data_IF_619599845888
#
_entry.id   IF_619599845888
#
_cell.length_a   1.000
_cell.length_b   1.000
_cell.length_c   1.000
_cell.angle_alpha   90.00
_cell.angle_beta   90.00
_cell.angle_gamma   90.00
#
_symmetry.space_group_name_H-M   'P 1'
#
loop_
_entity.id
_entity.type
_entity.pdbx_description
1 polymer ?
#
# COMPACT_ATOMS: atom_id res chain seq x y z
N UNK A 1 9.45 -15.64 -14.70
CA UNK A 1 8.71 -14.86 -15.24
C UNK A 1 9.23 -13.13 -15.30
N UNK A 2 8.84 -12.72 -16.72
CA UNK A 2 9.51 -11.10 -16.73
C UNK A 2 8.72 -10.18 -15.83
N UNK A 3 9.60 -9.47 -14.75
CA UNK A 3 8.49 -8.48 -14.28
C UNK A 3 8.32 -7.64 -15.04
N UNK A 4 7.30 -7.01 -15.25
CA UNK A 4 6.66 -5.70 -15.97
C UNK A 4 6.84 -4.76 -15.29
N UNK A 5 7.36 -3.45 -16.03
CA UNK A 5 7.92 -2.17 -14.78
C UNK A 5 7.49 -1.10 -16.29
N UNK A 6 6.65 -0.41 -15.16
CA UNK A 6 6.01 0.98 -15.79
C UNK A 6 6.58 2.08 -15.60
N UNK A 7 6.79 2.90 -16.18
CA UNK A 7 7.14 4.31 -15.62
C UNK A 7 6.21 5.34 -15.22
N UNK A 8 6.28 5.92 -13.63
CA UNK A 8 5.42 6.61 -13.15
C UNK A 8 5.89 7.63 -12.67
N UNK A 9 5.14 8.71 -12.07
CA UNK A 9 5.59 10.32 -11.49
C UNK A 9 5.50 10.08 -10.49
N UNK A 10 6.28 10.74 -9.05
CA UNK A 10 5.98 11.06 -7.95
C UNK A 10 6.48 12.01 -7.87
N UNK A 11 5.71 13.23 -6.69
CA UNK A 11 5.69 14.38 -6.35
C UNK A 11 7.20 14.72 -5.09
N UNK A 12 8.32 15.03 -5.46
CA UNK A 12 9.47 15.33 -4.75
C UNK A 12 8.62 16.97 -3.72
N UNK A 13 8.49 16.22 -2.38
CA UNK A 13 8.02 17.57 -1.74
C UNK A 13 9.00 18.79 -1.29
N UNK A 14 10.22 18.74 -0.61
CA UNK A 14 11.06 19.71 -1.42
C UNK A 14 11.14 20.45 -2.45
N UNK A 15 11.43 19.91 -3.23
CA UNK A 15 11.10 20.92 -4.20
C UNK A 15 9.86 21.12 -5.52
N UNK A 16 8.58 20.85 -5.15
CA UNK A 16 7.66 20.72 -6.12
C UNK A 16 8.01 19.83 -7.53
N UNK A 17 8.54 19.21 -7.32
CA UNK A 17 8.80 18.57 -9.13
C UNK A 17 8.46 17.33 -8.90
N UNK A 18 8.08 16.95 -9.87
CA UNK A 18 7.82 15.66 -10.81
C UNK A 18 8.90 15.12 -10.74
N UNK A 19 9.39 13.58 -10.04
CA UNK A 19 10.21 12.06 -10.23
C UNK A 19 9.67 10.79 -10.96
N UNK A 20 10.52 10.82 -11.44
CA UNK A 20 10.44 9.51 -12.21
C UNK A 20 10.55 8.50 -11.56
N UNK A 21 9.88 7.46 -11.42
CA UNK A 21 9.83 6.41 -10.69
C UNK A 21 9.76 4.73 -11.18
N UNK A 22 9.73 3.64 -11.04
CA UNK A 22 8.91 2.68 -11.40
C UNK A 22 8.23 1.98 -10.37
N UNK A 23 6.61 1.83 -11.35
CA UNK A 23 6.00 0.99 -10.55
C UNK A 23 6.52 -0.92 -11.03
N UNK A 24 6.69 -1.48 -10.62
CA UNK A 24 7.17 -3.20 -10.92
C UNK A 24 5.74 -3.71 -10.32
N UNK A 25 5.56 -4.79 -10.96
CA UNK A 25 4.98 -6.35 -10.69
C UNK A 25 5.05 -7.24 -9.64
N UNK A 26 6.10 -7.13 -8.71
CA UNK A 26 6.86 -7.25 -8.36
C UNK A 26 7.79 -6.97 -6.97
N UNK A 27 8.08 -7.81 -6.09
CA UNK A 27 8.85 -7.51 -5.02
C UNK A 27 9.84 -8.90 -5.16
N UNK A 28 10.68 -7.96 -5.66
CA UNK A 28 12.39 -8.62 -6.19
C UNK A 28 13.12 -8.63 -4.79
N UNK A 29 14.36 -9.29 -4.85
CA UNK A 29 15.36 -9.38 -3.37
C UNK A 29 15.80 -8.13 -3.34
N UNK A 30 16.04 -6.86 -4.62
CA UNK A 30 16.92 -6.13 -4.78
C UNK A 30 15.71 -5.18 -3.51
N UNK A 31 14.13 -5.54 -3.55
CA UNK A 31 13.09 -4.41 -2.64
C UNK A 31 13.18 -4.98 -1.41
N UNK A 32 13.20 -6.59 -1.19
CA UNK A 32 13.47 -7.38 0.57
C UNK A 32 15.10 -6.61 0.89
N UNK A 33 16.15 -6.05 0.10
CA UNK A 33 17.58 -5.75 0.71
C UNK A 33 17.00 -4.35 0.93
N UNK A 34 16.43 -3.69 0.30
CA UNK A 34 16.36 -2.06 0.21
C UNK A 34 15.74 -2.11 1.62
N UNK A 35 14.30 -3.32 2.18
CA UNK A 35 13.13 -2.94 3.32
C UNK A 35 14.29 -3.26 4.41
N UNK A 36 15.09 -4.30 4.52
CA UNK A 36 15.87 -4.54 5.43
C UNK A 36 17.11 -3.70 5.81
N UNK A 37 17.80 -2.97 4.86
CA UNK A 37 19.43 -2.31 5.15
C UNK A 37 19.05 -0.75 4.89
N UNK A 38 17.66 -0.45 4.22
CA UNK A 38 17.43 1.19 4.58
C UNK A 38 16.02 1.35 5.74
N UNK A 39 15.32 0.38 5.28
CA UNK A 39 13.88 0.53 6.03
C UNK A 39 13.66 0.28 7.40
N UNK A 40 14.71 -0.39 8.08
CA UNK A 40 14.29 -0.84 8.93
C UNK A 40 15.09 -0.14 9.83
N UNK A 41 16.39 0.32 9.97
CA UNK A 41 17.08 1.06 10.40
C UNK A 41 16.26 2.60 10.65
N UNK A 42 15.62 2.95 9.68
CA UNK A 42 15.21 3.90 9.68
C UNK A 42 13.47 3.74 10.40
N UNK A 43 13.08 2.61 10.42
CA UNK A 43 11.95 2.83 11.63
C UNK A 43 12.29 2.38 12.27
N UNK A 44 13.60 2.14 12.82
CA UNK A 44 14.08 1.42 14.32
C UNK A 44 14.12 2.80 15.09
N UNK A 45 14.95 3.91 14.03
CA UNK A 45 15.64 5.04 14.91
C UNK A 45 14.22 5.86 15.01
N UNK A 46 12.94 5.69 14.45
CA UNK A 46 11.72 6.49 14.72
C UNK A 46 11.26 5.50 16.61
N UNK A 47 11.46 4.27 16.13
CA UNK A 47 10.97 3.93 17.62
C UNK A 47 11.87 3.80 18.91
N UNK A 48 12.92 3.91 18.53
CA UNK A 48 13.85 4.42 19.70
C UNK A 48 13.15 5.56 20.35
N UNK A 49 13.27 6.89 19.43
CA UNK A 49 12.72 8.30 19.88
C UNK A 49 11.63 8.52 20.01
N UNK A 50 10.56 7.39 19.78
CA UNK A 50 9.14 7.05 20.33
C UNK A 50 9.02 6.94 21.74
N UNK A 51 9.98 5.07 21.82
CA UNK A 51 10.43 5.39 23.42
C UNK A 51 10.54 6.18 24.46
N UNK A 52 12.12 7.24 23.60
CA UNK A 52 12.67 7.89 24.63
C UNK A 52 11.61 9.22 25.14
N UNK A 53 11.02 9.36 24.44
CA UNK A 53 9.63 9.94 24.55
C UNK A 53 8.45 9.46 25.86
N UNK A 54 8.71 8.34 25.59
CA UNK A 54 7.27 7.68 26.91
C UNK A 54 6.07 7.32 26.39
N UNK A 55 6.19 7.10 24.87
CA UNK A 55 4.74 7.17 23.89
C UNK A 55 4.31 5.50 24.37
N UNK A 56 3.31 5.68 24.68
CA UNK A 56 2.35 3.95 24.57
C UNK A 56 2.95 3.40 23.19
N UNK A 57 2.84 2.21 23.64
CA UNK A 57 2.94 1.07 22.12
C UNK A 57 1.88 1.06 21.53
N UNK A 58 0.44 1.64 22.28
CA UNK A 58 -0.72 1.50 21.22
C UNK A 58 -0.74 2.52 20.38
N UNK A 59 -0.12 3.64 20.48
CA UNK A 59 0.50 4.63 19.56
C UNK A 59 1.73 5.06 18.71
N UNK A 60 2.44 3.77 18.82
CA UNK A 60 3.33 3.52 17.71
C UNK A 60 2.65 2.85 16.09
N UNK A 61 3.65 3.25 15.31
CA UNK A 61 3.10 2.94 13.94
C UNK A 61 2.65 1.20 14.05
N UNK A 62 1.38 1.17 13.88
CA UNK A 62 0.82 -0.30 13.59
C UNK A 62 1.57 -1.71 12.91
N UNK A 63 2.34 -1.09 11.72
CA UNK A 63 2.88 -1.92 10.44
C UNK A 63 4.28 -1.96 11.60
N UNK A 64 4.91 -1.43 12.60
CA UNK A 64 6.02 -1.65 13.08
C UNK A 64 6.90 -3.00 12.86
N UNK A 65 5.84 -4.21 13.40
CA UNK A 65 6.35 -5.01 13.33
C UNK A 65 6.10 -6.08 12.42
N UNK A 66 6.22 -5.54 11.22
CA UNK A 66 6.10 -6.48 9.47
C UNK A 66 7.50 -6.49 9.29
N UNK A 67 7.41 -7.64 9.10
CA UNK A 67 8.27 -8.54 8.28
C UNK A 67 8.18 -8.74 6.54
N UNK A 68 8.49 -8.01 5.54
CA UNK A 68 8.68 -7.78 4.32
C UNK A 68 8.70 -9.01 3.75
N UNK A 69 9.80 -9.58 3.90
CA UNK A 69 10.81 -11.29 3.82
C UNK A 69 9.94 -12.48 4.00
N UNK A 70 9.48 -12.31 5.08
CA UNK A 70 8.72 -13.63 5.63
C UNK A 70 7.34 -13.20 5.19
N UNK A 71 6.81 -12.16 4.65
CA UNK A 71 5.46 -12.04 4.04
C UNK A 71 5.23 -12.33 2.48
N UNK A 72 6.49 -11.80 1.80
CA UNK A 72 6.82 -12.52 0.57
C UNK A 72 7.23 -14.15 0.30
N UNK A 73 8.11 -14.40 1.51
CA UNK A 73 8.07 -15.68 1.25
C UNK A 73 7.22 -16.90 1.30
N UNK A 74 6.32 -16.38 2.13
CA UNK A 74 4.87 -17.11 2.68
C UNK A 74 3.96 -17.37 2.09
N UNK A 75 3.70 -16.11 0.91
CA UNK A 75 3.15 -16.69 -0.32
C UNK A 75 4.08 -16.77 -1.84
N UNK A 76 4.97 -17.12 -1.70
CA UNK A 76 6.24 -17.69 -3.12
C UNK A 76 5.55 -18.74 -3.84
N UNK A 77 5.10 -18.44 -5.07
CA UNK A 77 4.90 -19.77 -5.87
C UNK A 77 2.93 -19.78 -5.61
N UNK A 78 2.69 -19.11 -5.07
CA UNK A 78 1.29 -19.06 -4.59
C UNK A 78 0.42 -18.09 -6.03
N UNK A 79 -0.25 -18.58 -7.01
CA UNK A 79 -0.98 -17.94 -8.15
C UNK A 79 -1.67 -16.99 -8.00
N UNK A 80 -2.60 -17.26 -6.65
CA UNK A 80 -3.39 -16.28 -6.22
C UNK A 80 -2.74 -14.99 -5.57
N UNK A 81 -1.81 -15.19 -5.20
CA UNK A 81 -1.00 -13.74 -5.18
C UNK A 81 0.08 -12.88 -5.68
N UNK A 82 -0.11 -11.26 -5.68
CA UNK A 82 0.83 -10.35 -6.38
C UNK A 82 1.91 -9.88 -5.37
N UNK A 83 2.76 -9.43 -5.92
CA UNK A 83 3.50 -8.34 -5.04
C UNK A 83 3.93 -7.16 -6.07
N UNK A 84 3.39 -5.92 -5.44
CA UNK A 84 3.83 -4.63 -6.25
C UNK A 84 5.15 -3.82 -5.18
N UNK A 85 5.91 -2.92 -6.38
CA UNK A 85 6.93 -2.42 -5.86
C UNK A 85 7.26 -0.82 -6.36
N UNK A 86 7.15 0.41 -5.72
CA UNK A 86 7.53 1.44 -6.10
C UNK A 86 9.17 1.66 -5.71
N UNK A 87 10.11 1.96 -7.22
CA UNK A 87 11.27 2.57 -7.23
C UNK A 87 11.45 3.76 -7.43
N UNK A 88 12.11 4.78 -6.71
CA UNK A 88 12.89 5.89 -7.31
C UNK A 88 13.94 6.22 -6.88
N UNK A 89 14.21 7.07 -7.16
CA UNK A 89 16.08 7.43 -7.01
C UNK A 89 17.04 6.02 -6.56
N UNK A 90 16.69 4.93 -7.12
CA UNK A 90 17.45 3.54 -7.20
C UNK A 90 17.06 2.99 -5.73
N UNK A 91 15.73 3.73 -4.85
CA UNK A 91 15.56 3.02 -3.64
C UNK A 91 14.01 2.77 -3.55
N UNK A 92 13.79 1.57 -3.34
CA UNK A 92 12.50 0.99 -3.17
C UNK A 92 11.72 2.04 -1.55
N UNK A 93 10.30 2.51 -2.24
CA UNK A 93 9.75 4.00 -1.72
C UNK A 93 8.32 3.22 -1.39
N UNK A 94 8.13 2.01 -1.91
CA UNK A 94 6.70 1.62 -1.24
C UNK A 94 6.56 -0.08 -1.83
N UNK A 95 5.74 -1.08 -1.00
CA UNK A 95 5.29 -2.10 -1.53
C UNK A 95 4.19 -2.22 -0.90
N UNK A 96 3.43 -3.33 -1.61
CA UNK A 96 2.02 -3.92 -1.44
C UNK A 96 2.25 -5.55 -1.98
N UNK A 97 1.06 -5.90 -1.22
CA UNK A 97 1.17 -7.39 -1.50
C UNK A 97 -0.58 -7.53 -1.24
N UNK A 98 -0.84 -8.20 -2.39
CA UNK A 98 -2.31 -8.71 -2.55
C UNK A 98 -2.61 -10.11 -2.83
N UNK A 99 -3.96 -10.43 -2.40
CA UNK A 99 -4.80 -12.00 -2.46
C UNK A 99 -6.39 -11.53 -3.69
N UNK A 100 -6.14 -12.69 -4.67
CA UNK A 100 -7.22 -12.61 -5.61
C UNK A 100 -8.29 -13.60 -5.19
N UNK A 101 -8.06 -14.13 -3.98
CA UNK A 101 -9.41 -15.28 -3.71
C UNK A 101 -10.42 -14.13 -2.60
N UNK A 102 -10.51 -13.27 -2.57
CA UNK A 102 -11.60 -12.45 -1.45
C UNK A 102 -12.76 -12.02 -2.82
N UNK A 103 -13.55 -11.61 -1.82
CA UNK A 103 -15.32 -11.53 -2.42
C UNK A 103 -15.67 -10.06 -2.00
N UNK A 104 -16.04 -9.12 -2.71
CA UNK A 104 -16.84 -8.00 -2.30
C UNK A 104 -17.62 -8.46 -0.80
N UNK A 105 -18.01 -7.45 0.06
CA UNK A 105 -19.05 -7.26 0.95
C UNK A 105 -20.14 -6.29 1.09
N UNK A 106 -19.49 -5.04 0.00
CA UNK A 106 -20.23 -3.74 -0.55
C UNK A 106 -22.16 -4.48 -0.61
N UNK A 107 -22.86 -4.07 -0.67
CA UNK A 107 -24.21 -4.48 -0.88
C UNK A 107 -24.65 -4.94 -2.03
N UNK A 108 -24.04 -3.44 -2.75
CA UNK A 108 -24.15 -3.57 -4.03
C UNK A 108 -23.46 -4.36 -4.94
N UNK A 109 -22.87 -4.91 -4.56
CA UNK A 109 -21.57 -6.07 -4.99
C UNK A 109 -21.28 -7.04 -4.33
N UNK A 110 -21.70 -7.46 -3.35
CA UNK A 110 -21.58 -8.65 -2.24
C UNK A 110 -21.48 -9.82 -3.34
N UNK A 111 -20.42 -10.62 -2.96
CA UNK A 111 -20.44 -11.88 -3.54
C UNK A 111 -19.16 -12.16 -4.95
N UNK A 112 -19.28 -10.65 -5.40
CA UNK A 112 -18.44 -10.25 -6.57
C UNK A 112 -17.14 -10.56 -6.33
N UNK A 113 -16.27 -11.46 -7.26
CA UNK A 113 -14.32 -11.35 -6.33
C UNK A 113 -14.06 -9.84 -6.38
N UNK A 114 -12.99 -9.47 -5.69
CA UNK A 114 -12.24 -8.69 -5.64
C UNK A 114 -10.69 -8.66 -5.52
N UNK A 115 -10.05 -7.79 -5.79
CA UNK A 115 -8.40 -7.64 -5.52
C UNK A 115 -8.01 -7.08 -3.84
N UNK A 116 -7.35 -8.11 -2.94
CA UNK A 116 -7.95 -7.66 -1.66
C UNK A 116 -6.38 -7.49 -1.27
N UNK A 117 -6.29 -5.95 -0.65
CA UNK A 117 -5.05 -5.05 -0.70
C UNK A 117 -4.28 -5.75 0.87
N UNK A 118 -3.69 -6.99 0.73
CA UNK A 118 -3.20 -7.55 2.33
C UNK A 118 -2.09 -6.91 3.10
N UNK A 119 -1.18 -6.23 2.12
CA UNK A 119 -0.47 -5.28 3.08
C UNK A 119 0.17 -3.96 2.02
N UNK A 120 0.21 -2.70 2.29
CA UNK A 120 0.72 -2.11 1.83
C UNK A 120 1.62 -0.96 2.65
N UNK A 121 2.82 -0.63 2.60
CA UNK A 121 3.76 0.34 3.05
C UNK A 121 4.34 1.40 2.42
N UNK A 122 4.46 2.15 2.88
CA UNK A 122 5.58 2.99 2.13
C UNK A 122 7.11 3.00 3.04
N UNK A 123 8.11 3.73 2.62
CA UNK A 123 9.11 3.83 3.25
C UNK A 123 9.39 4.56 3.87
N UNK A 124 10.18 4.54 5.55
CA UNK A 124 9.58 5.57 6.46
C UNK A 124 9.91 7.06 6.29
N UNK A 125 11.04 7.46 5.75
CA UNK A 125 10.34 9.04 5.04
C UNK A 125 9.69 9.52 4.54
N UNK A 126 8.67 8.53 3.83
CA UNK A 126 7.59 8.50 3.29
C UNK A 126 5.80 8.73 4.22
N UNK A 127 6.61 8.63 5.14
CA UNK A 127 5.18 8.69 6.12
C UNK A 127 5.36 9.48 7.02
N UNK A 128 3.77 10.48 7.08
CA UNK A 128 3.51 11.52 7.84
C UNK A 128 3.47 11.08 9.60
N UNK A 129 2.99 9.83 10.00
CA UNK A 129 2.71 9.58 10.87
C UNK A 129 4.03 9.19 11.68
N UNK A 130 5.32 9.83 11.35
CA UNK A 130 6.43 9.52 11.79
C UNK A 130 7.04 10.93 12.00
N UNK A 131 6.23 11.77 11.86
CA UNK A 131 6.53 13.44 12.39
C UNK A 131 7.52 14.31 11.74
N UNK A 132 8.00 13.52 10.11
CA UNK A 132 8.75 14.68 9.62
C UNK A 132 7.94 14.51 7.97
N UNK A 133 8.20 15.54 7.54
CA UNK A 133 7.92 16.14 6.20
C UNK A 133 8.26 14.42 5.01
N UNK A 134 7.31 14.24 4.61
CA UNK A 134 7.59 13.02 3.74
C UNK A 134 8.81 13.87 2.41
N UNK A 135 9.59 12.79 1.58
CA UNK A 135 10.35 13.05 0.72
C UNK A 135 9.62 13.09 -0.59
N UNK A 136 8.85 12.14 -0.75
CA UNK A 136 8.22 11.65 -1.94
C UNK A 136 6.21 11.73 -1.77
N UNK A 137 5.20 12.12 -2.52
CA UNK A 137 3.78 11.83 -2.45
C UNK A 137 3.79 11.26 -3.07
N UNK A 138 2.96 10.68 -3.14
CA UNK A 138 2.03 9.51 -4.51
C UNK A 138 2.36 8.00 -4.10
N UNK A 139 3.52 7.83 -3.76
CA UNK A 139 3.55 6.49 -3.12
C UNK A 139 2.40 5.66 -3.27
N UNK A 140 1.58 5.74 -1.93
CA UNK A 140 0.58 4.72 -2.06
C UNK A 140 -0.65 4.92 -3.12
N UNK A 141 -0.81 6.23 -3.54
CA UNK A 141 -1.79 5.74 -5.01
C UNK A 141 -1.11 5.35 -6.04
N UNK A 142 0.14 5.11 -6.06
CA UNK A 142 0.55 4.37 -7.23
C UNK A 142 0.34 2.62 -6.84
N UNK A 143 0.46 2.16 -5.72
CA UNK A 143 0.24 0.97 -5.18
C UNK A 143 -1.11 0.52 -5.59
N UNK A 144 -1.85 1.58 -4.93
CA UNK A 144 -3.09 1.61 -4.76
C UNK A 144 -3.71 1.49 -6.75
N UNK A 145 -3.44 2.03 -7.74
CA UNK A 145 -3.56 2.04 -8.80
C UNK A 145 -3.34 0.90 -9.45
N UNK A 146 -2.26 0.30 -9.17
CA UNK A 146 -1.38 -1.32 -9.78
C UNK A 146 -2.63 -1.97 -9.10
N UNK A 147 -3.07 -2.00 -8.21
CA UNK A 147 -3.97 -3.15 -7.63
C UNK A 147 -5.46 -2.96 -8.39
N UNK A 148 -6.14 -1.80 -8.04
CA UNK A 148 -7.29 -1.34 -9.32
C UNK A 148 -6.84 -1.99 -10.47
N UNK A 149 -5.95 -1.63 -11.24
CA UNK A 149 -5.38 -1.89 -12.72
C UNK A 149 -5.47 -3.75 -12.75
N UNK A 150 -4.71 -3.84 -11.43
CA UNK A 150 -4.68 -5.44 -11.79
C UNK A 150 -6.17 -6.39 -11.68
N UNK A 151 -6.87 -5.67 -10.68
CA UNK A 151 -8.29 -5.84 -10.86
C UNK A 151 -9.11 -5.81 -11.96
N UNK A 152 -8.40 -5.20 -12.84
CA UNK A 152 -9.42 -4.89 -14.24
C UNK A 152 -9.01 -6.31 -15.18
N UNK A 153 -7.75 -6.31 -15.15
CA UNK A 153 -7.11 -7.53 -15.90
C UNK A 153 -7.25 -8.67 -15.47
N UNK A 154 -7.63 -9.02 -14.40
CA UNK A 154 -8.32 -10.32 -13.70
C UNK A 154 -9.56 -10.63 -14.11
N UNK A 155 -10.46 -9.11 -14.32
CA UNK A 155 -12.04 -9.28 -15.15
C UNK A 155 -12.57 -8.50 -13.62
N UNK A 156 -12.04 -8.50 -12.55
CA UNK A 156 -12.58 -7.96 -11.34
C UNK A 156 -13.51 -6.49 -11.57
N UNK A 157 -13.10 -6.12 -12.13
CA UNK A 157 -14.09 -4.77 -12.75
C UNK A 157 -13.70 -3.96 -12.18
N UNK A 158 -11.78 -3.42 -11.47
CA UNK A 158 -11.45 -2.41 -10.39
C UNK A 158 -12.00 -2.37 -9.05
N UNK A 159 -12.26 -3.62 -8.98
CA UNK A 159 -12.96 -3.92 -7.40
C UNK A 159 -11.81 -3.94 -6.25
N UNK A 160 -11.63 -3.56 -5.39
CA UNK A 160 -10.75 -2.95 -4.71
C UNK A 160 -11.24 -3.62 -3.38
N UNK A 161 -10.55 -4.29 -2.25
CA UNK A 161 -10.88 -4.41 -0.71
C UNK A 161 -9.63 -4.48 0.54
N UNK A 162 -10.14 -4.28 1.62
CA UNK A 162 -8.66 -4.16 2.16
C UNK A 162 -8.91 -3.50 4.12
N UNK A 163 -8.31 -4.05 5.14
CA UNK A 163 -8.55 -3.56 6.30
C UNK A 163 -7.63 -2.75 6.32
N UNK A 164 -7.78 -1.46 6.68
CA UNK A 164 -7.42 -0.64 7.13
C UNK A 164 -6.56 -0.64 8.85
N UNK A 165 -5.21 -0.39 8.65
CA UNK A 165 -4.59 0.52 9.75
C UNK A 165 -5.00 1.58 10.43
N UNK A 166 -5.51 1.84 11.37
CA UNK A 166 -6.61 3.12 11.48
C UNK A 166 -5.56 4.03 11.66
N UNK A 167 -4.34 4.38 11.58
CA UNK A 167 -3.59 5.43 10.71
C UNK A 167 -3.33 5.61 9.49
N UNK A 168 -3.90 4.46 8.22
CA UNK A 168 -4.14 4.92 7.22
C UNK A 168 -5.98 4.74 6.30
N UNK A 169 -6.85 4.83 7.44
CA UNK A 169 -8.07 5.36 7.29
C UNK A 169 -8.28 6.68 6.27
N UNK A 170 -7.57 7.72 6.82
CA UNK A 170 -7.82 9.32 6.12
C UNK A 170 -7.22 8.80 4.72
N UNK A 171 -6.80 8.27 4.63
CA UNK A 171 -6.25 7.96 3.06
C UNK A 171 -7.05 7.27 2.10
N UNK A 172 -7.56 5.96 2.85
CA UNK A 172 -8.82 5.15 2.17
C UNK A 172 -10.21 5.98 1.85
N UNK A 173 -10.42 6.98 2.77
CA UNK A 173 -11.55 7.78 2.88
C UNK A 173 -11.07 8.79 1.86
N UNK A 174 -10.07 9.23 1.65
CA UNK A 174 -9.80 10.70 0.33
C UNK A 174 -9.76 9.74 -0.65
N UNK A 175 -9.36 8.95 -1.05
CA UNK A 175 -9.28 8.01 -2.51
C UNK A 175 -10.72 6.95 -2.86
N UNK A 176 -11.54 8.02 -1.89
CA UNK A 176 -12.65 7.99 -2.40
C UNK A 176 -13.90 6.01 -1.80
N UNK A 177 -12.84 5.28 -1.64
CA UNK A 177 -13.10 4.11 -1.20
C UNK A 177 -14.17 3.73 0.14
N UNK A 178 -15.40 3.41 0.29
CA UNK A 178 -16.05 2.82 0.90
C UNK A 178 -15.94 2.53 2.28
N UNK A 179 -16.20 3.18 3.41
CA UNK A 179 -16.27 2.64 4.96
C UNK A 179 -17.04 1.85 5.25
N UNK A 180 -17.14 0.33 5.20
CA UNK A 180 -17.77 -0.71 5.74
C UNK A 180 -17.54 -1.21 7.17
N UNK A 181 -16.95 -0.41 8.12
CA UNK A 181 -17.17 0.14 9.48
C UNK A 181 -16.01 -0.96 10.01
N UNK A 182 -15.99 -1.53 11.27
CA UNK A 182 -15.06 -2.27 12.09
C UNK A 182 -15.45 -3.92 11.91
N UNK A 183 -14.46 -4.90 11.24
CA UNK A 183 -14.35 -5.93 11.28
C UNK A 183 -14.02 -6.48 12.82
N UNK A 184 -14.63 -7.47 13.82
CA UNK A 184 -14.16 -8.00 14.85
C UNK A 184 -13.44 -9.18 14.20
N UNK A 185 -13.50 -10.07 12.98
CA UNK A 185 -13.00 -10.76 12.71
C UNK A 185 -11.59 -10.53 12.64
N UNK A 186 -11.32 -9.44 12.04
CA UNK A 186 -9.87 -8.62 11.78
C UNK A 186 -9.81 -7.59 12.78
N UNK A 187 -9.61 -8.00 14.15
CA UNK A 187 -8.96 -7.04 15.37
C UNK A 187 -9.60 -6.17 15.20
N UNK A 188 -11.01 -5.74 14.66
CA UNK A 188 -11.13 -4.93 14.78
C UNK A 188 -10.96 -3.79 13.84
N UNK A 189 -9.99 -4.40 13.08
CA UNK A 189 -9.69 -3.05 11.89
C UNK A 189 -10.97 -2.96 10.97
N UNK A 190 -10.93 -1.48 10.14
CA UNK A 190 -11.77 -0.96 9.35
C UNK A 190 -11.76 -1.61 8.26
N UNK A 191 -12.92 -2.33 7.79
CA UNK A 191 -12.87 -2.72 6.01
C UNK A 191 -13.20 -1.81 5.33
N UNK A 192 -12.39 -1.78 4.28
CA UNK A 192 -12.97 -0.30 3.12
C UNK A 192 -12.85 -1.46 1.79
N UNK A 193 -14.16 -1.39 1.02
CA UNK A 193 -14.28 -1.19 -0.71
C UNK A 193 -14.22 -0.29 -1.84
N UNK A 194 -13.58 -0.60 -2.80
CA UNK A 194 -14.18 0.00 -3.87
C UNK A 194 -14.60 -0.21 -4.45
N UNK A 195 -15.89 0.40 -4.98
CA UNK A 195 -16.89 -0.09 -6.23
C UNK A 195 -15.85 -0.16 -7.42
N UNK A 196 -16.77 -0.59 -8.85
CA UNK A 196 -16.34 -0.15 -9.86
C UNK A 196 -16.13 1.05 -10.10
N UNK A 197 -17.29 1.98 -9.87
CA UNK A 197 -17.73 3.70 -10.18
C UNK A 197 -16.77 4.05 -9.63
N UNK A 198 -16.19 4.01 -8.28
CA UNK A 198 -15.20 4.57 -7.18
C UNK A 198 -14.02 4.25 -7.90
N UNK A 199 -13.58 2.99 -8.68
CA UNK A 199 -12.24 2.60 -9.32
C UNK A 199 -12.15 3.64 -10.32
N UNK A 200 -13.22 3.68 -11.67
CA UNK A 200 -13.09 4.50 -12.26
C UNK A 200 -12.87 6.15 -12.37
N UNK A 201 -13.54 6.38 -10.91
CA UNK A 201 -13.40 7.78 -10.46
C UNK A 201 -11.90 8.31 -9.93
N UNK A 202 -11.60 7.34 -9.13
CA UNK A 202 -10.23 7.27 -8.65
C UNK A 202 -9.36 6.99 -9.67
N UNK A 203 -8.76 6.15 -10.82
CA UNK A 203 -8.21 6.09 -12.03
C UNK A 203 -8.20 7.75 -12.59
N UNK A 204 -9.12 8.12 -13.20
CA UNK A 204 -9.58 9.29 -13.83
C UNK A 204 -8.70 10.40 -13.28
N UNK A 205 -9.21 10.57 -11.60
CA UNK A 205 -8.52 11.30 -10.43
C UNK A 205 -6.79 11.30 -10.71
N UNK A 206 -6.16 10.36 -10.85
CA UNK A 206 -4.65 10.27 -10.76
C UNK A 206 -4.31 10.62 -12.21
N UNK A 207 -4.77 10.42 -13.25
CA UNK A 207 -4.75 10.86 -14.46
C UNK A 207 -4.27 12.45 -14.70
N UNK A 208 -4.95 13.32 -13.84
CA UNK A 208 -5.36 14.59 -13.69
C UNK A 208 -3.94 15.29 -13.28
N UNK A 209 -3.35 14.50 -12.07
CA UNK A 209 -2.25 14.76 -11.28
C UNK A 209 -0.61 14.56 -11.55
#
# INVERSE_FOLDING_TARGET
MTVDVSTIYLLDVATGESVEAELRDAIEQAQLDDWQTKWQPALLAVLQELARKGVPLSQWPQSWHWNWAQKTAKVQGLLAFRGFSVVARRETQGLAQVDLTKASREPGQAGKPLVYLDYLEVAPWNRLDFGVAPRLRGVGSALVTAAVALSDEEGFKGRLGLHSLPQADAFYRKIGMTDLGQDPAYQNLRYFEMTVEQARTFLEGEQDR
#
